data_IF_156582140490
#
_entry.id   IF_156582140490
#
_cell.length_a   1.000
_cell.length_b   1.000
_cell.length_c   1.000
_cell.angle_alpha   90.00
_cell.angle_beta   90.00
_cell.angle_gamma   90.00
#
_symmetry.space_group_name_H-M   'P 1'
#
loop_
_entity.id
_entity.type
_entity.pdbx_description
1 polymer ?
#
# COMPACT_ATOMS: atom_id res chain seq x y z
N UNK A 1 29.18 64.86 -11.08
CA UNK A 1 28.99 63.36 -12.06
C UNK A 1 29.80 62.25 -11.33
N UNK A 2 28.51 61.56 -10.88
CA UNK A 2 28.74 60.31 -9.93
C UNK A 2 27.65 59.76 -9.30
N UNK A 3 26.74 58.81 -10.39
CA UNK A 3 25.46 58.57 -9.73
C UNK A 3 25.80 56.84 -10.13
N UNK A 4 25.67 56.51 -8.15
CA UNK A 4 25.79 55.47 -8.29
C UNK A 4 24.36 54.61 -7.85
N UNK A 5 23.85 54.03 -9.04
CA UNK A 5 22.66 52.51 -8.59
C UNK A 5 23.07 51.63 -8.25
N UNK A 6 22.11 51.64 -7.34
CA UNK A 6 22.18 49.96 -6.42
C UNK A 6 20.49 49.89 -7.14
N UNK A 7 20.81 48.39 -7.97
CA UNK A 7 20.05 47.26 -8.92
C UNK A 7 19.79 46.51 -7.39
N UNK A 8 18.23 47.02 -6.42
CA UNK A 8 18.09 46.15 -5.48
C UNK A 8 17.41 44.92 -6.55
N UNK A 9 17.95 43.65 -6.39
CA UNK A 9 16.94 42.61 -6.68
C UNK A 9 16.00 42.17 -5.85
N UNK A 10 14.88 42.17 -6.55
CA UNK A 10 13.55 41.82 -6.36
C UNK A 10 13.49 40.38 -6.17
N UNK A 11 13.03 40.15 -5.10
CA UNK A 11 12.74 38.48 -5.09
C UNK A 11 11.65 38.05 -5.49
N UNK A 12 11.09 37.06 -6.64
CA UNK A 12 10.40 37.66 -7.35
C UNK A 12 9.25 36.28 -5.98
N UNK A 13 7.93 37.21 -5.73
CA UNK A 13 6.79 36.53 -4.75
C UNK A 13 6.21 34.81 -5.21
N UNK A 14 5.91 34.13 -4.27
CA UNK A 14 5.84 33.09 -4.65
C UNK A 14 4.40 32.56 -5.39
N UNK A 15 4.54 32.07 -6.31
CA UNK A 15 3.46 31.58 -7.21
C UNK A 15 2.38 31.16 -6.63
N UNK A 16 1.31 31.89 -6.53
CA UNK A 16 -0.05 31.18 -5.42
C UNK A 16 -0.71 29.82 -6.00
N UNK A 17 0.11 28.94 -5.34
CA UNK A 17 -0.44 27.49 -5.31
C UNK A 17 -1.78 27.21 -6.06
N UNK A 18 -1.98 26.74 -6.96
CA UNK A 18 -4.00 26.43 -7.25
C UNK A 18 -4.46 25.48 -5.92
N UNK A 19 -5.29 25.86 -5.69
CA UNK A 19 -6.42 24.59 -4.85
C UNK A 19 -6.52 23.75 -5.89
N UNK A 20 -7.13 23.63 -6.60
CA UNK A 20 -7.25 22.60 -7.84
C UNK A 20 -6.17 21.21 -7.43
N UNK A 21 -4.90 21.78 -7.30
CA UNK A 21 -3.88 20.77 -7.03
C UNK A 21 -3.84 20.14 -6.19
N UNK A 22 -4.65 20.09 -5.07
CA UNK A 22 -4.56 20.03 -3.70
C UNK A 22 -5.65 18.39 -3.19
N UNK A 23 -5.19 17.56 -3.65
CA UNK A 23 -6.45 16.55 -2.96
C UNK A 23 -7.53 16.30 -2.23
N UNK A 24 -8.26 16.27 -1.87
CA UNK A 24 -9.73 16.20 -1.31
C UNK A 24 -9.32 15.33 -0.26
N UNK A 25 -8.77 13.47 -1.25
CA UNK A 25 -8.79 12.58 -0.50
C UNK A 25 -7.51 12.25 -0.09
N UNK A 26 -7.42 11.02 1.19
CA UNK A 26 -6.06 10.49 1.64
C UNK A 26 -5.41 10.16 0.14
N UNK A 27 -4.04 10.52 0.32
CA UNK A 27 -3.16 9.21 -0.42
C UNK A 27 -2.26 8.02 0.29
N UNK A 28 -2.36 7.18 -0.78
CA UNK A 28 -1.73 5.84 0.13
C UNK A 28 -0.65 6.16 1.20
N UNK A 29 0.18 7.16 0.37
CA UNK A 29 1.98 7.45 0.98
C UNK A 29 2.28 8.50 0.68
N UNK A 30 2.97 9.37 1.42
CA UNK A 30 3.31 10.43 1.28
C UNK A 30 4.91 10.75 1.44
N UNK A 31 5.00 11.28 -0.19
CA UNK A 31 7.26 11.17 -0.71
C UNK A 31 7.58 11.88 -0.10
N UNK A 32 9.14 11.67 0.26
CA UNK A 32 10.46 12.67 0.50
C UNK A 32 11.60 12.78 -0.05
N UNK A 33 10.99 12.53 -2.03
CA UNK A 33 11.83 12.66 -2.85
C UNK A 33 11.91 11.78 -4.76
N UNK A 34 11.59 11.99 -5.38
CA UNK A 34 11.68 10.70 -6.20
C UNK A 34 12.97 11.30 -7.31
N UNK A 35 14.15 11.96 -6.85
CA UNK A 35 15.44 11.82 -7.76
C UNK A 35 16.15 10.10 -7.51
N UNK A 36 16.54 9.11 -8.50
CA UNK A 36 17.19 8.16 -8.63
C UNK A 36 18.73 8.68 -8.55
N UNK A 37 19.57 7.91 -8.26
CA UNK A 37 20.94 7.85 -7.99
C UNK A 37 21.53 6.41 -7.80
N UNK A 38 22.72 6.19 -8.45
CA UNK A 38 23.36 4.85 -8.67
C UNK A 38 22.65 3.61 -9.07
N UNK A 39 22.69 2.56 -8.07
CA UNK A 39 22.22 1.11 -8.69
C UNK A 39 20.79 1.39 -9.25
N UNK A 40 20.26 1.85 -8.37
CA UNK A 40 18.62 2.37 -8.68
C UNK A 40 18.20 2.85 -10.15
N UNK A 41 18.98 4.19 -10.06
CA UNK A 41 19.19 4.25 -11.63
C UNK A 41 19.06 3.79 -12.85
N UNK A 42 20.49 2.72 -12.91
CA UNK A 42 21.04 2.41 -13.69
C UNK A 42 19.82 0.71 -13.89
N UNK A 43 19.52 0.21 -12.76
CA UNK A 43 18.57 -0.80 -12.87
C UNK A 43 17.12 -0.18 -13.38
N UNK A 44 16.91 0.84 -12.92
CA UNK A 44 15.43 1.53 -13.51
C UNK A 44 15.60 1.68 -14.99
N UNK A 45 16.67 2.41 -15.40
CA UNK A 45 16.86 2.68 -17.17
C UNK A 45 17.02 1.33 -17.53
N UNK A 46 17.41 0.20 -16.98
CA UNK A 46 17.42 -1.12 -17.81
C UNK A 46 16.24 -1.99 -18.35
N UNK A 47 15.44 -1.82 -16.89
CA UNK A 47 14.06 -2.60 -16.89
C UNK A 47 12.84 -2.20 -16.93
N UNK A 48 12.75 -0.65 -16.68
CA UNK A 48 11.20 0.01 -16.72
C UNK A 48 10.81 -0.35 -17.93
N UNK A 49 11.19 0.04 -19.10
CA UNK A 49 10.79 -0.41 -20.25
C UNK A 49 9.56 -1.74 -20.28
N UNK A 50 9.96 -2.39 -20.07
CA UNK A 50 9.42 -3.79 -20.21
C UNK A 50 8.70 -4.21 -18.39
N UNK A 51 9.23 -3.57 -17.44
CA UNK A 51 8.19 -3.91 -16.11
C UNK A 51 7.34 -2.97 -15.19
N UNK A 52 7.76 -1.55 -16.19
CA UNK A 52 7.01 -0.14 -15.56
C UNK A 52 5.91 0.28 -16.46
N UNK A 53 4.46 0.18 -16.18
CA UNK A 53 3.46 0.63 -16.70
C UNK A 53 3.11 1.95 -16.16
N UNK A 54 3.35 2.75 -17.70
CA UNK A 54 2.98 4.59 -17.52
C UNK A 54 1.82 4.73 -17.82
N UNK A 55 0.81 4.55 -16.84
CA UNK A 55 -0.40 5.35 -17.23
C UNK A 55 -0.28 6.90 -17.74
N UNK A 56 -1.17 7.06 -18.75
CA UNK A 56 -1.36 8.66 -18.52
C UNK A 56 -2.14 9.18 -17.37
N UNK A 57 -1.10 10.63 -17.26
CA UNK A 57 -1.59 11.30 -16.18
C UNK A 57 -2.70 12.53 -16.54
N UNK A 58 -4.07 12.78 -15.30
CA UNK A 58 -4.73 13.20 -15.29
C UNK A 58 -3.69 14.67 -14.92
N UNK A 59 -3.50 14.97 -13.63
CA UNK A 59 -3.23 16.47 -13.52
C UNK A 59 -1.46 16.21 -12.72
N UNK A 60 -1.55 14.99 -11.44
CA UNK A 60 -0.72 14.82 -10.68
C UNK A 60 0.20 14.01 -11.24
N UNK A 61 1.80 13.88 -10.71
CA UNK A 61 2.46 12.94 -11.35
C UNK A 61 2.40 11.33 -11.29
N UNK A 62 1.20 11.34 -10.27
CA UNK A 62 0.81 9.78 -9.47
C UNK A 62 -0.51 9.22 -10.22
N UNK A 63 -1.59 10.69 -10.90
CA UNK A 63 -2.56 10.45 -11.18
C UNK A 63 -2.49 9.73 -12.47
N UNK A 64 -3.81 8.74 -12.51
CA UNK A 64 -4.05 8.18 -13.49
C UNK A 64 -5.37 8.91 -14.44
N UNK A 65 -4.89 8.91 -15.77
CA UNK A 65 -6.74 9.58 -16.55
C UNK A 65 -7.29 8.95 -16.08
N UNK A 66 -8.78 9.43 -16.69
CA UNK A 66 -10.11 8.97 -16.08
C UNK A 66 -9.96 7.80 -17.26
N UNK A 67 -9.19 7.79 -18.80
CA UNK A 67 -9.40 7.16 -19.90
C UNK A 67 -8.87 5.90 -19.81
N UNK A 68 -7.93 5.99 -18.96
CA UNK A 68 -6.95 4.92 -18.95
C UNK A 68 -7.64 3.71 -18.09
N UNK A 69 -7.77 2.47 -18.99
CA UNK A 69 -7.87 1.07 -18.06
C UNK A 69 -6.64 0.11 -18.76
N UNK A 70 -5.86 -0.69 -17.83
CA UNK A 70 -5.21 -2.20 -18.21
C UNK A 70 -5.43 -2.90 -18.84
N UNK A 71 -5.40 -3.31 -19.67
CA UNK A 71 -5.32 -4.99 -19.99
C UNK A 71 -4.59 -5.78 -19.26
N UNK A 72 -4.53 -6.57 -17.82
CA UNK A 72 -3.57 -7.56 -17.64
C UNK A 72 -2.45 -8.70 -18.16
N UNK A 73 -4.02 -9.26 -19.54
CA UNK A 73 -3.44 -10.27 -20.58
C UNK A 73 -2.07 -9.74 -21.48
N UNK A 74 -2.05 -8.34 -21.95
CA UNK A 74 -1.72 -7.82 -22.83
C UNK A 74 -0.29 -7.27 -21.97
N UNK A 75 -0.42 -7.05 -21.05
CA UNK A 75 0.68 -6.34 -19.73
C UNK A 75 1.63 -7.21 -19.55
N UNK A 76 1.41 -8.62 -19.00
CA UNK A 76 1.88 -9.69 -18.87
C UNK A 76 2.42 -10.55 -20.26
N UNK A 77 1.50 -10.35 -21.35
CA UNK A 77 1.58 -11.27 -22.40
C UNK A 77 1.30 -12.86 -22.00
N UNK A 78 0.23 -13.02 -21.34
CA UNK A 78 -0.32 -14.06 -20.73
C UNK A 78 -1.44 -14.10 -19.43
N UNK A 79 -2.40 -15.11 -19.84
CA UNK A 79 -3.32 -15.09 -18.87
C UNK A 79 -2.73 -15.97 -17.70
N UNK A 80 -3.38 -15.04 -16.39
CA UNK A 80 -3.16 -15.63 -15.20
C UNK A 80 -3.51 -15.14 -13.91
N UNK A 81 -3.81 -15.79 -12.94
CA UNK A 81 -4.47 -15.44 -11.37
C UNK A 81 -3.81 -13.80 -11.37
N UNK A 82 -4.13 -12.08 -11.25
CA UNK A 82 -4.08 -11.33 -10.63
C UNK A 82 -3.62 -11.45 -9.31
N UNK A 83 -2.28 -10.76 -8.75
CA UNK A 83 -2.14 -10.10 -7.69
C UNK A 83 -1.60 -8.88 -7.36
N UNK A 84 -2.27 -8.09 -6.68
CA UNK A 84 -2.36 -6.81 -6.69
C UNK A 84 -1.39 -5.97 -5.25
N UNK A 85 0.01 -5.70 -5.03
CA UNK A 85 0.46 -5.22 -4.12
C UNK A 85 -0.25 -3.84 -3.90
N UNK A 86 -0.64 -3.24 -3.14
CA UNK A 86 -0.80 -1.79 -2.75
C UNK A 86 0.35 -1.35 -1.30
N UNK A 87 1.06 -0.20 -2.70
CA UNK A 87 1.70 0.55 -1.57
C UNK A 87 3.30 -0.91 -1.24
N UNK A 88 3.52 -1.12 -2.03
CA UNK A 88 5.30 -2.13 -2.05
C UNK A 88 6.26 -1.61 -1.17
N UNK A 89 6.39 -0.64 -0.66
CA UNK A 89 7.55 0.15 -0.43
C UNK A 89 8.70 -0.19 -1.46
N UNK A 90 10.02 -1.32 -1.05
CA UNK A 90 11.16 -1.50 -1.71
C UNK A 90 11.17 -2.94 -2.29
N UNK A 91 9.31 -3.72 -2.59
CA UNK A 91 9.26 -4.58 -3.41
C UNK A 91 9.55 -5.69 -2.98
N UNK A 92 9.71 -5.63 -1.50
CA UNK A 92 10.32 -7.03 -0.44
C UNK A 92 9.32 -7.90 -0.81
N UNK A 93 8.20 -8.16 -0.56
CA UNK A 93 7.01 -9.18 -0.33
C UNK A 93 6.65 -9.53 -2.04
N UNK A 94 6.32 -8.65 -2.65
CA UNK A 94 6.09 -8.96 -4.44
C UNK A 94 7.24 -9.47 -5.03
N UNK A 95 8.15 -8.97 -5.01
CA UNK A 95 9.53 -9.66 -5.70
C UNK A 95 9.60 -11.40 -4.98
N UNK A 96 9.89 -11.63 -3.68
CA UNK A 96 9.52 -13.18 -3.23
C UNK A 96 8.23 -13.67 -3.29
N UNK A 97 7.17 -13.51 -3.97
CA UNK A 97 6.35 -14.14 -3.72
C UNK A 97 6.41 -14.29 -5.33
N UNK A 98 6.26 -13.37 -6.26
CA UNK A 98 6.78 -13.97 -7.80
C UNK A 98 7.45 -14.63 -7.95
N UNK A 99 8.60 -14.52 -7.27
CA UNK A 99 9.93 -15.47 -7.30
C UNK A 99 9.60 -17.29 -7.08
N UNK A 100 8.65 -16.91 -6.22
CA UNK A 100 8.24 -18.58 -5.61
C UNK A 100 7.11 -19.28 -6.06
N UNK A 101 6.04 -18.22 -7.16
CA UNK A 101 5.13 -17.99 -7.26
C UNK A 101 4.68 -17.91 -9.45
N UNK A 102 5.69 -18.56 -10.10
CA UNK A 102 5.67 -17.76 -11.32
C UNK A 102 4.47 -17.79 -11.78
N UNK A 103 3.85 -18.98 -11.90
CA UNK A 103 2.29 -19.24 -12.65
C UNK A 103 1.01 -18.11 -12.35
N UNK A 104 1.73 -17.14 -11.13
CA UNK A 104 0.43 -15.87 -11.32
C UNK A 104 1.47 -14.53 -11.47
N UNK A 105 0.33 -13.58 -11.74
CA UNK A 105 0.75 -12.30 -12.29
C UNK A 105 0.90 -11.13 -11.07
N UNK A 106 1.68 -10.36 -11.16
CA UNK A 106 2.09 -9.62 -9.63
C UNK A 106 1.99 -8.00 -10.11
N UNK A 107 0.85 -7.30 -9.60
CA UNK A 107 0.93 -5.90 -9.48
C UNK A 107 1.56 -5.22 -8.77
N UNK A 108 2.11 -4.43 -8.59
CA UNK A 108 3.05 -3.15 -7.83
C UNK A 108 2.42 -1.74 -8.05
N UNK A 109 1.87 -1.57 -7.01
CA UNK A 109 1.21 -0.25 -6.77
C UNK A 109 2.17 0.38 -5.94
N UNK A 110 2.87 1.47 -5.90
CA UNK A 110 3.73 2.55 -5.46
C UNK A 110 4.03 3.60 -5.90
N UNK A 111 3.22 4.94 -4.98
CA UNK A 111 3.54 6.00 -5.25
C UNK A 111 5.58 6.31 -5.17
N UNK A 112 6.16 6.15 -4.74
CA UNK A 112 7.48 6.04 -4.37
C UNK A 112 8.24 5.83 -5.34
N UNK A 113 8.93 6.21 -6.49
CA UNK A 113 9.72 5.54 -7.29
C UNK A 113 10.91 5.13 -6.69
N UNK A 114 11.71 5.38 -6.36
CA UNK A 114 12.88 4.93 -5.87
C UNK A 114 12.60 3.45 -5.08
N UNK A 115 11.19 3.07 -4.63
CA UNK A 115 11.03 1.83 -3.97
C UNK A 115 10.48 0.98 -4.81
N UNK A 116 10.02 1.65 -6.09
CA UNK A 116 9.87 0.32 -7.85
C UNK A 116 11.23 0.47 -8.38
N UNK A 117 12.58 1.32 -8.57
CA UNK A 117 13.94 0.93 -8.59
C UNK A 117 14.51 -0.19 -8.20
N UNK A 118 13.99 0.41 -6.67
CA UNK A 118 14.48 -1.15 -5.50
C UNK A 118 14.15 -2.52 -5.72
N UNK A 119 12.74 -2.40 -6.50
CA UNK A 119 11.93 -4.11 -6.98
C UNK A 119 12.72 -4.01 -8.47
N UNK A 120 12.87 -3.44 -8.93
CA UNK A 120 13.67 -3.73 -10.74
C UNK A 120 15.09 -3.98 -9.75
N UNK A 121 15.86 -3.95 -9.12
CA UNK A 121 17.12 -4.77 -8.37
C UNK A 121 16.81 -6.24 -8.02
N UNK A 122 15.56 -6.32 -7.36
CA UNK A 122 15.19 -7.76 -7.23
C UNK A 122 14.58 -8.52 -8.10
N UNK A 123 13.57 -7.94 -9.78
CA UNK A 123 13.79 -8.38 -10.46
C UNK A 123 14.44 -8.72 -11.37
N UNK A 124 15.77 -7.96 -11.62
CA UNK A 124 16.95 -8.29 -12.19
C UNK A 124 17.83 -9.67 -11.17
N UNK A 125 17.54 -9.78 -10.30
CA UNK A 125 18.33 -10.65 -9.17
C UNK A 125 18.07 -12.45 -9.02
N UNK A 126 16.63 -12.24 -9.25
CA UNK A 126 15.58 -13.04 -9.21
C UNK A 126 15.13 -13.48 -10.50
N UNK A 127 15.32 -12.90 -11.63
CA UNK A 127 15.31 -13.47 -13.12
C UNK A 127 13.66 -13.16 -13.33
N UNK A 128 12.89 -12.60 -12.11
CA UNK A 128 11.03 -12.55 -12.34
C UNK A 128 11.11 -12.00 -14.06
N UNK A 129 9.88 -13.04 -14.40
CA UNK A 129 9.11 -12.24 -15.18
C UNK A 129 7.60 -11.62 -15.16
N UNK A 130 7.13 -12.05 -13.86
CA UNK A 130 5.44 -12.23 -14.07
C UNK A 130 5.56 -11.28 -13.12
N UNK A 131 6.17 -9.94 -12.89
CA UNK A 131 5.60 -8.59 -12.20
C UNK A 131 5.54 -7.49 -13.29
N UNK A 132 4.85 -6.46 -12.89
CA UNK A 132 4.38 -5.49 -13.54
C UNK A 132 4.73 -4.28 -12.41
N UNK A 133 4.81 -2.93 -12.47
CA UNK A 133 5.05 -2.01 -11.30
C UNK A 133 4.43 -0.83 -12.04
N UNK A 134 3.57 -0.05 -11.48
CA UNK A 134 3.18 1.55 -11.87
C UNK A 134 3.29 2.10 -10.56
N UNK A 135 4.06 3.56 -11.10
CA UNK A 135 3.98 4.24 -10.05
C UNK A 135 2.63 5.70 -9.79
N UNK A 136 1.89 5.28 -9.17
CA UNK A 136 0.55 5.40 -8.93
C UNK A 136 -0.23 5.29 -7.62
N UNK A 137 -1.13 6.63 -7.51
CA UNK A 137 -1.64 6.53 -6.19
C UNK A 137 -3.13 5.50 -6.12
N UNK A 138 -3.03 4.89 -5.29
CA UNK A 138 -3.50 3.51 -5.01
C UNK A 138 -5.28 3.80 -5.41
N UNK A 139 -6.00 5.12 -4.86
CA UNK A 139 -7.68 4.51 -5.38
C UNK A 139 -7.33 4.90 -6.64
N UNK A 140 -7.14 5.77 -7.31
CA UNK A 140 -7.05 5.63 -8.82
C UNK A 140 -6.86 4.51 -9.55
N UNK A 141 -5.51 4.09 -9.40
CA UNK A 141 -5.71 2.49 -9.47
C UNK A 141 -6.97 1.62 -9.59
N UNK A 142 -7.41 1.68 -8.48
CA UNK A 142 -8.52 1.21 -8.20
C UNK A 142 -10.17 1.42 -8.71
N UNK A 143 -9.79 2.40 -9.03
CA UNK A 143 -10.85 3.47 -9.44
C UNK A 143 -11.04 3.48 -11.28
N UNK A 144 -10.29 3.76 -11.73
CA UNK A 144 -10.07 3.45 -12.92
C UNK A 144 -8.79 2.60 -13.92
N UNK A 145 -8.02 2.34 -13.58
CA UNK A 145 -7.05 1.46 -14.18
C UNK A 145 -7.69 0.32 -14.11
N UNK A 146 -8.04 -0.96 -12.95
CA UNK A 146 -8.02 -2.20 -13.01
C UNK A 146 -9.57 -2.16 -12.90
N UNK A 147 -9.75 -2.96 -14.15
CA UNK A 147 -11.60 -3.53 -14.16
C UNK A 147 -12.01 -4.58 -13.40
N UNK A 148 -13.40 -4.26 -13.04
CA UNK A 148 -14.40 -5.08 -12.18
C UNK A 148 -14.07 -6.48 -11.84
N UNK A 149 -13.71 -6.85 -11.35
CA UNK A 149 -13.29 -8.35 -10.93
C UNK A 149 -12.11 -8.91 -11.36
N UNK A 150 -11.08 -8.20 -11.30
CA UNK A 150 -9.38 -8.00 -12.33
C UNK A 150 -9.06 -9.13 -11.20
N UNK A 151 -8.99 -9.06 -10.07
CA UNK A 151 -8.12 -8.92 -9.47
C UNK A 151 -8.20 -9.98 -8.13
N UNK A 152 -7.12 -11.78 -8.14
CA UNK A 152 -7.67 -12.89 -7.92
C UNK A 152 -7.52 -12.24 -5.68
N UNK A 153 -6.13 -11.50 -6.14
CA UNK A 153 -5.98 -11.38 -4.39
C UNK A 153 -5.44 -9.55 -4.12
N UNK A 154 -5.84 -8.87 -3.30
CA UNK A 154 -5.10 -7.74 -3.03
C UNK A 154 -4.49 -7.73 -1.34
N UNK A 155 -3.40 -7.30 -1.43
CA UNK A 155 -2.39 -7.00 -0.26
C UNK A 155 -2.17 -5.37 -0.12
N UNK A 156 -2.35 -5.63 1.37
CA UNK A 156 -1.96 -3.73 1.72
C UNK A 156 -1.17 -3.96 3.13
N UNK A 157 0.22 -4.30 3.35
CA UNK A 157 1.12 -4.51 4.11
C UNK A 157 1.35 -3.05 4.71
N UNK A 158 1.33 -2.83 6.05
CA UNK A 158 1.66 -1.31 6.49
C UNK A 158 1.34 -0.38 6.09
N UNK A 159 0.21 -0.23 5.43
CA UNK A 159 -0.17 1.38 5.11
C UNK A 159 0.13 2.50 6.08
N UNK A 160 -0.10 3.63 5.81
CA UNK A 160 0.51 4.70 6.99
C UNK A 160 -0.46 4.71 8.25
N UNK A 161 0.17 4.18 9.12
CA UNK A 161 -0.86 4.13 10.55
C UNK A 161 -1.58 5.22 10.90
N UNK A 162 -0.72 6.94 11.00
CA UNK A 162 -1.20 7.97 10.95
C UNK A 162 -1.24 7.83 13.17
N UNK A 163 -0.30 7.71 13.63
CA UNK A 163 -0.22 7.31 15.13
C UNK A 163 -0.97 8.46 15.94
N UNK A 164 -1.74 9.72 15.28
CA UNK A 164 -1.75 10.79 15.88
C UNK A 164 -3.55 11.28 15.74
N UNK A 165 -4.47 10.88 16.62
CA UNK A 165 -6.33 10.50 16.46
C UNK A 165 -6.42 12.23 15.25
N UNK A 166 -5.75 13.50 15.44
CA UNK A 166 -6.22 14.41 14.17
C UNK A 166 -5.95 13.88 12.81
N UNK A 167 -4.82 12.87 12.52
CA UNK A 167 -4.38 12.16 11.68
C UNK A 167 -5.22 11.39 11.02
N UNK A 168 -6.26 10.36 11.96
CA UNK A 168 -6.97 9.45 11.36
C UNK A 168 -7.73 9.33 10.04
N UNK A 169 -8.52 10.66 9.96
CA UNK A 169 -8.77 10.94 8.70
C UNK A 169 -8.09 10.91 7.04
N UNK A 170 -6.56 10.48 7.55
CA UNK A 170 -5.97 10.37 6.80
C UNK A 170 -5.53 8.60 5.84
N UNK A 171 -5.96 7.95 7.34
CA UNK A 171 -6.10 5.93 7.14
C UNK A 171 -6.33 5.70 5.70
N UNK A 172 -5.88 4.99 5.41
CA UNK A 172 -6.50 4.31 4.08
C UNK A 172 -7.49 3.68 4.22
N UNK A 173 -7.30 2.61 4.73
CA UNK A 173 -8.32 1.56 5.36
C UNK A 173 -9.67 2.32 6.09
N UNK A 174 -10.43 2.66 5.00
CA UNK A 174 -12.28 3.12 4.99
C UNK A 174 -13.15 2.47 4.28
N UNK A 175 -14.33 2.41 4.57
CA UNK A 175 -15.76 2.04 3.48
C UNK A 175 -15.41 2.52 2.58
N UNK A 176 -15.30 3.62 2.24
CA UNK A 176 -15.27 4.34 0.94
C UNK A 176 -13.98 3.97 -0.31
N UNK A 177 -12.66 3.23 0.50
CA UNK A 177 -11.73 3.32 -0.05
C UNK A 177 -11.76 1.12 -0.40
N UNK A 178 -12.45 0.46 0.64
CA UNK A 178 -13.33 -0.93 0.67
C UNK A 178 -13.94 -1.09 -0.46
N UNK A 179 -14.48 0.30 -0.99
CA UNK A 179 -15.72 0.10 -2.17
C UNK A 179 -14.78 -0.21 -2.93
N UNK A 180 -13.84 0.75 -3.47
CA UNK A 180 -12.83 0.31 -4.62
C UNK A 180 -12.08 -0.68 -4.05
N UNK A 181 -11.57 -1.42 -3.31
CA UNK A 181 -11.21 -3.12 -3.34
C UNK A 181 -11.89 -4.12 -3.82
N UNK A 182 -13.39 -3.95 -3.16
CA UNK A 182 -14.44 -4.84 -4.00
C UNK A 182 -14.78 -4.89 -4.74
N UNK A 183 -14.57 -3.89 -5.86
CA UNK A 183 -15.35 -3.71 -7.42
C UNK A 183 -13.72 -4.05 -7.80
N UNK A 184 -12.88 -4.38 -7.57
CA UNK A 184 -11.66 -4.58 -8.41
C UNK A 184 -11.54 -6.24 -7.78
N UNK A 185 -11.54 -6.98 -6.67
CA UNK A 185 -11.10 -7.79 -6.64
C UNK A 185 -12.32 -9.17 -6.79
N UNK A 186 -12.08 -10.11 -7.23
CA UNK A 186 -13.34 -11.04 -7.54
C UNK A 186 -14.22 -11.61 -6.66
N UNK A 187 -15.18 -11.56 -6.66
CA UNK A 187 -16.10 -12.78 -5.98
C UNK A 187 -15.19 -13.81 -5.70
N UNK A 188 -14.82 -14.51 -4.21
CA UNK A 188 -14.18 -15.58 -3.71
C UNK A 188 -12.75 -14.92 -3.53
N UNK A 189 -12.29 -13.68 -4.32
CA UNK A 189 -11.30 -13.55 -4.12
C UNK A 189 -10.78 -12.97 -2.66
N UNK A 190 -9.43 -12.52 -2.29
CA UNK A 190 -8.97 -12.34 -0.88
C UNK A 190 -8.17 -10.95 -0.86
N UNK A 191 -8.35 -10.22 0.10
CA UNK A 191 -7.93 -9.24 0.99
C UNK A 191 -6.83 -9.64 1.88
N UNK A 192 -5.68 -9.16 1.81
CA UNK A 192 -4.84 -9.55 2.84
C UNK A 192 -4.19 -8.11 3.19
N UNK A 193 -4.64 -8.11 4.65
CA UNK A 193 -3.96 -6.82 5.44
C UNK A 193 -3.02 -7.31 6.37
N UNK A 194 -2.11 -6.33 7.04
CA UNK A 194 -1.09 -6.24 8.01
C UNK A 194 -0.77 -5.15 8.35
N UNK A 195 -0.65 -4.85 9.94
CA UNK A 195 -0.46 -3.71 10.40
C UNK A 195 0.31 -3.95 11.64
N UNK A 196 1.38 -3.08 11.73
CA UNK A 196 2.30 -3.17 13.13
C UNK A 196 1.50 -1.75 14.60
N UNK A 197 0.29 -1.33 14.03
CA UNK A 197 -0.02 -0.35 15.04
C UNK A 197 -1.39 -1.18 15.62
N UNK A 198 -1.96 -1.59 16.81
CA UNK A 198 -3.03 -2.37 17.53
C UNK A 198 -4.63 -1.38 17.27
N UNK A 199 -4.21 -0.23 17.05
CA UNK A 199 -5.42 0.65 17.09
C UNK A 199 -6.09 0.93 15.36
N UNK A 200 -5.33 0.85 14.75
CA UNK A 200 -5.35 0.84 13.26
C UNK A 200 -5.74 -0.60 12.77
N UNK A 201 -5.34 -1.94 13.33
CA UNK A 201 -5.57 -2.98 13.41
C UNK A 201 -6.81 -3.21 13.49
N UNK A 202 -7.78 -2.54 14.47
CA UNK A 202 -8.86 -2.43 15.04
C UNK A 202 -9.55 -1.68 14.07
N UNK A 203 -9.75 -0.50 13.71
CA UNK A 203 -10.12 -0.01 12.64
C UNK A 203 -9.99 -0.69 11.40
N UNK A 204 -9.16 -1.47 11.30
CA UNK A 204 -9.30 -2.55 9.60
C UNK A 204 -10.28 -3.33 10.05
N UNK A 205 -10.60 -4.21 10.80
CA UNK A 205 -11.20 -5.30 11.45
C UNK A 205 -12.70 -4.13 11.45
N UNK A 206 -13.04 -3.13 12.54
CA UNK A 206 -14.35 -2.64 12.14
C UNK A 206 -14.55 -2.56 11.09
N UNK A 207 -13.48 -1.93 9.88
CA UNK A 207 -14.18 -1.06 8.81
C UNK A 207 -15.03 -2.01 7.63
N UNK A 208 -14.12 -3.65 7.66
CA UNK A 208 -14.17 -4.57 7.15
C UNK A 208 -15.70 -5.52 7.88
N UNK A 209 -15.55 -5.94 8.75
CA UNK A 209 -16.65 -6.62 9.53
C UNK A 209 -18.38 -5.75 8.96
N UNK A 210 -18.23 -4.35 9.26
CA UNK A 210 -19.40 -3.05 8.62
C UNK A 210 -19.75 -3.42 6.96
N UNK A 211 -18.49 -3.83 6.10
CA UNK A 211 -18.52 -3.99 4.77
C UNK A 211 -19.30 -4.73 3.95
N UNK A 212 -20.36 -4.56 3.56
CA UNK A 212 -21.45 -6.22 3.04
C UNK A 212 -20.62 -6.90 2.34
N UNK A 213 -19.61 -6.30 1.44
CA UNK A 213 -18.71 -7.56 0.22
C UNK A 213 -17.69 -8.48 0.97
N UNK A 214 -17.79 -8.02 2.39
CA UNK A 214 -16.36 -8.70 2.85
C UNK A 214 -16.86 -9.79 4.13
N UNK A 215 -16.27 -11.03 3.99
CA UNK A 215 -16.71 -11.72 5.29
C UNK A 215 -15.01 -12.37 5.65
N UNK A 216 -14.66 -12.22 6.99
CA UNK A 216 -13.32 -12.20 7.45
C UNK A 216 -13.62 -14.07 7.48
N UNK A 217 -11.84 -14.47 7.05
CA UNK A 217 -11.54 -15.96 7.00
C UNK A 217 -11.41 -16.55 8.29
N UNK A 218 -11.05 -15.56 9.27
CA UNK A 218 -10.63 -16.20 10.74
C UNK A 218 -11.34 -15.59 12.05
N UNK A 219 -12.97 -15.46 11.74
CA UNK A 219 -14.24 -15.30 12.78
C UNK A 219 -13.32 -15.49 14.42
N UNK A 220 -13.33 -14.72 15.37
CA UNK A 220 -12.46 -15.13 16.74
C UNK A 220 -11.67 -16.30 16.53
N UNK A 221 -10.81 -15.62 15.43
CA UNK A 221 -9.52 -16.72 15.63
C UNK A 221 -8.44 -15.50 16.45
N UNK A 222 -7.32 -16.00 17.49
CA UNK A 222 -6.54 -15.05 18.11
C UNK A 222 -7.15 -14.13 19.05
N UNK A 223 -8.66 -14.81 19.61
CA UNK A 223 -8.87 -14.18 20.82
C UNK A 223 -8.26 -14.67 21.93
N UNK A 224 -9.14 -13.78 23.29
CA UNK A 224 -8.65 -14.32 24.31
C UNK A 224 -7.18 -13.71 25.14
N UNK A 225 -6.36 -14.60 25.73
CA UNK A 225 -4.99 -14.46 26.49
C UNK A 225 -4.00 -14.49 25.41
N UNK A 226 -4.50 -15.01 23.94
CA UNK A 226 -3.15 -15.29 22.84
C UNK A 226 -3.59 -14.23 22.08
N UNK A 227 -4.31 -13.07 22.14
CA UNK A 227 -4.80 -11.93 20.84
C UNK A 227 -3.49 -11.22 21.56
N UNK A 228 -2.67 -10.41 20.16
CA UNK A 228 -1.60 -9.31 19.83
C UNK A 228 -2.38 -8.69 21.00
N UNK A 229 -4.04 -7.94 20.38
CA UNK A 229 -4.43 -6.70 21.31
C UNK A 229 -4.28 -6.88 22.55
N UNK A 230 -4.91 -8.22 23.27
CA UNK A 230 -5.05 -8.55 24.14
C UNK A 230 -3.49 -8.23 25.73
N UNK A 231 -2.34 -8.47 24.45
CA UNK A 231 -0.60 -8.44 25.22
C UNK A 231 -0.72 -7.05 24.66
N UNK A 232 -0.57 -6.15 24.04
CA UNK A 232 -0.78 -4.31 23.65
C UNK A 232 -1.37 -4.21 24.76
N UNK A 233 -2.81 -3.99 25.01
CA UNK A 233 -3.56 -3.23 25.94
C UNK A 233 -3.15 -3.83 27.43
N UNK A 234 -2.90 -4.83 27.90
CA UNK A 234 -2.30 -5.13 29.30
C UNK A 234 -0.93 -4.53 30.00
N UNK A 235 -0.13 -5.30 28.44
CA UNK A 235 1.39 -4.07 28.72
C UNK A 235 1.41 -2.73 28.87
N UNK A 236 0.64 -2.15 28.30
CA UNK A 236 0.68 -0.81 27.86
C UNK A 236 1.30 -0.68 26.55
N UNK A 237 1.57 -1.59 25.46
CA UNK A 237 2.14 -1.15 24.64
C UNK A 237 1.94 0.33 23.59
N UNK A 238 2.98 0.74 22.99
CA UNK A 238 1.91 1.40 21.94
C UNK A 238 1.61 3.11 22.21
N UNK A 239 2.16 3.59 23.59
CA UNK A 239 1.47 4.33 24.63
C UNK A 239 0.99 4.38 25.32
N UNK A 240 0.18 3.23 25.44
CA UNK A 240 -1.42 3.16 25.96
C UNK A 240 -1.66 3.18 27.35
N UNK A 241 -1.98 3.51 28.10
CA UNK A 241 -2.22 3.33 29.62
C UNK A 241 -3.04 1.29 30.01
N UNK A 242 -1.94 1.10 30.89
CA UNK A 242 -1.87 -0.44 31.07
C UNK A 242 -3.31 -0.86 31.82
N UNK A 243 -3.75 -1.59 30.87
CA UNK A 243 -5.82 -2.35 31.31
C UNK A 243 -5.37 -3.68 31.66
N UNK A 244 -4.67 -4.04 33.04
CA UNK A 244 -4.20 -5.30 33.34
C UNK A 244 -5.46 -6.80 32.54
N UNK A 245 -6.98 -5.99 33.44
CA UNK A 245 -8.13 -6.80 32.71
C UNK A 245 -8.60 -6.66 31.54
N UNK A 246 -8.22 -5.97 30.19
CA UNK A 246 -8.48 -6.21 29.21
C UNK A 246 -8.04 -7.51 28.64
N UNK A 247 -9.12 -8.10 27.91
CA UNK A 247 -9.19 -9.24 26.76
C UNK A 247 -9.89 -8.73 25.77
N UNK A 248 -9.18 -9.29 24.54
CA UNK A 248 -9.54 -9.11 23.36
C UNK A 248 -10.59 -9.97 23.10
N UNK A 249 -11.83 -9.73 23.37
CA UNK A 249 -13.45 -11.08 23.18
C UNK A 249 -13.44 -11.45 21.78
N UNK A 250 -13.36 -10.72 21.21
CA UNK A 250 -13.54 -10.41 19.57
C UNK A 250 -12.88 -11.36 18.54
N UNK A 251 -11.01 -11.31 18.81
CA UNK A 251 -10.11 -11.77 17.79
C UNK A 251 -11.12 -11.57 15.99
N UNK A 252 -10.75 -12.21 15.30
CA UNK A 252 -10.64 -12.12 13.53
C UNK A 252 -9.61 -12.10 13.36
N UNK A 253 -8.02 -12.21 14.09
CA UNK A 253 -6.65 -12.22 13.45
C UNK A 253 -6.48 -13.17 12.56
N UNK A 254 -5.85 -12.96 11.73
CA UNK A 254 -5.51 -14.30 10.47
C UNK A 254 -4.00 -14.20 10.85
N UNK A 255 -3.65 -15.13 10.81
CA UNK A 255 -2.36 -15.83 11.02
C UNK A 255 -1.32 -15.07 10.24
N UNK A 256 -0.27 -15.21 10.53
CA UNK A 256 0.73 -14.59 9.63
C UNK A 256 1.08 -14.99 8.43
N UNK A 257 0.94 -14.16 7.22
CA UNK A 257 0.64 -14.52 5.96
C UNK A 257 2.02 -15.27 5.35
N UNK A 258 2.01 -16.62 4.77
CA UNK A 258 3.03 -17.15 4.65
C UNK A 258 3.84 -16.35 3.52
N UNK A 259 3.53 -15.80 2.38
CA UNK A 259 3.91 -15.69 1.15
C UNK A 259 4.66 -13.82 1.41
N UNK A 260 3.93 -13.44 2.64
CA UNK A 260 4.78 -11.91 2.92
C UNK A 260 6.02 -12.40 4.07
N UNK A 261 6.87 -12.06 3.02
CA UNK A 261 8.55 -12.24 4.28
C UNK A 261 8.61 -11.56 4.84
N UNK A 262 9.62 -11.36 6.03
CA UNK A 262 10.27 -10.68 7.11
C UNK A 262 10.45 -9.46 6.17
N UNK A 263 9.79 -8.23 5.77
CA UNK A 263 10.46 -7.06 5.09
C UNK A 263 11.10 -5.95 6.40
N UNK A 264 11.72 -5.07 5.80
CA UNK A 264 12.18 -3.99 6.13
C UNK A 264 11.13 -3.21 7.24
N UNK A 265 9.86 -3.15 7.02
CA UNK A 265 9.04 -2.34 7.56
C UNK A 265 8.86 -2.89 8.99
N UNK A 266 8.42 -4.51 8.68
CA UNK A 266 7.86 -5.77 10.15
C UNK A 266 9.26 -5.62 10.96
N UNK A 267 11.06 -5.58 10.21
CA UNK A 267 11.75 -6.37 10.71
C UNK A 267 11.84 -4.71 12.18
N UNK A 268 11.34 -3.67 11.31
CA UNK A 268 11.83 -2.23 12.34
C UNK A 268 10.61 -2.12 13.50
N UNK A 269 9.43 -2.85 13.27
CA UNK A 269 8.37 -2.78 13.85
C UNK A 269 9.04 -4.01 15.27
N UNK A 270 9.04 -5.31 14.95
CA UNK A 270 9.59 -6.03 15.57
C UNK A 270 10.95 -5.32 16.83
N UNK A 271 11.65 -5.03 15.77
CA UNK A 271 13.26 -3.81 16.84
C UNK A 271 12.20 -2.73 18.03
N UNK A 272 11.15 -2.27 17.59
CA UNK A 272 10.41 -1.69 18.43
C UNK A 272 9.58 -2.14 19.68
N UNK A 273 10.01 -3.72 19.51
CA UNK A 273 8.88 -4.08 20.38
C UNK A 273 7.37 -4.31 20.07
N UNK A 274 7.10 -4.03 18.46
CA UNK A 274 5.52 -3.58 18.69
C UNK A 274 5.35 -5.02 18.17
N UNK A 275 3.58 -5.36 18.14
CA UNK A 275 3.21 -6.75 17.54
C UNK A 275 2.70 -6.55 16.23
N UNK A 276 2.84 -7.79 15.15
CA UNK A 276 1.51 -7.27 14.07
C UNK A 276 0.44 -8.13 14.13
N UNK A 277 -0.62 -7.31 13.37
CA UNK A 277 -2.12 -7.81 13.24
C UNK A 277 -2.38 -8.28 11.71
N UNK A 278 -2.19 -9.28 11.28
CA UNK A 278 -2.66 -9.71 10.15
C UNK A 278 -4.21 -10.00 9.76
N UNK A 279 -4.69 -9.74 8.88
CA UNK A 279 -6.39 -9.74 8.52
C UNK A 279 -6.43 -10.30 7.09
N UNK A 280 -7.29 -11.67 7.08
CA UNK A 280 -7.58 -11.96 5.64
C UNK A 280 -9.15 -11.94 5.18
N UNK A 281 -9.72 -11.11 4.21
CA UNK A 281 -10.85 -11.23 4.03
C UNK A 281 -11.47 -11.65 2.63
N UNK A 282 -12.46 -12.32 2.35
CA UNK A 282 -13.03 -13.22 1.19
C UNK A 282 -13.93 -12.35 0.82
N UNK A 283 -13.83 -11.66 -0.44
CA UNK A 283 -14.74 -10.53 -1.09
C UNK A 283 -15.98 -11.61 -1.41
N UNK A 284 -17.59 -11.79 -1.11
CA UNK A 284 -18.59 -12.94 -1.26
C UNK A 284 -19.71 -12.46 -2.23
N UNK A 285 -20.31 -10.91 -2.47
CA UNK A 285 -20.70 -10.41 -3.89
C UNK A 285 -19.94 -10.51 -5.09
#
# INVERSE_FOLDING_TARGET
MSDSSEEQRQAAAPTPKDPALFRAEPVSFVRRGNRLQGRRASAWERNAEQYVIEPPRKIADTSVADDFTLDPDQAFGRVAPLIVEIGTGLGECIANAAKDDPERNYLAVEVYRPGLAQLMLKVESFGIENVRAVQANAPEVLDVMLEENSADEIWIFFSDPWHKPRHHKRRLIKASFLDKVSRVLKPGGTLRLATDWSNYAEQMRDALTAHPDFENQFPGNLAGEESNLTKVRREGMEGFEKEPEFTDELGGWAPRFERRILTSFEGKALKAGRLVFDLAYTRVG
#
